data_IF_437519133220
#
_entry.id   IF_437519133220
#
_cell.length_a   1.000
_cell.length_b   1.000
_cell.length_c   1.000
_cell.angle_alpha   90.00
_cell.angle_beta   90.00
_cell.angle_gamma   90.00
#
_symmetry.space_group_name_H-M   'P 1'
#
loop_
_entity.id
_entity.type
_entity.pdbx_description
1 polymer ?
#
# COMPACT_ATOMS: atom_id res chain seq x y z
N UNK A 1 22.98 -19.34 16.61
CA UNK A 1 22.84 -20.17 15.39
C UNK A 1 24.43 -20.60 14.79
N UNK A 2 25.11 -19.25 13.80
CA UNK A 2 26.33 -19.95 13.17
C UNK A 2 26.79 -20.55 13.96
N UNK A 3 27.11 -19.93 15.38
CA UNK A 3 28.56 -20.36 16.02
C UNK A 3 27.57 -21.81 16.49
N UNK A 4 26.65 -21.85 17.14
CA UNK A 4 26.45 -23.51 17.18
C UNK A 4 26.50 -24.40 16.29
N UNK A 5 25.82 -24.00 15.31
CA UNK A 5 26.43 -25.03 13.78
C UNK A 5 28.02 -25.36 13.32
N UNK A 6 28.20 -24.32 13.58
CA UNK A 6 30.16 -24.56 13.48
C UNK A 6 30.75 -25.34 13.83
N UNK A 7 30.47 -26.49 14.60
CA UNK A 7 30.67 -27.66 15.39
C UNK A 7 30.72 -28.71 14.31
N UNK A 8 29.44 -29.14 13.42
CA UNK A 8 28.76 -29.78 12.48
C UNK A 8 29.96 -29.39 11.34
N UNK A 9 30.51 -30.05 11.28
CA UNK A 9 32.05 -30.03 10.18
C UNK A 9 31.69 -30.49 8.59
N UNK A 10 30.51 -31.48 8.21
CA UNK A 10 29.70 -31.68 7.34
C UNK A 10 29.11 -30.16 6.67
N UNK A 11 28.21 -29.50 7.43
CA UNK A 11 27.85 -28.35 7.18
C UNK A 11 28.78 -27.45 7.52
N UNK A 12 29.35 -27.33 8.10
CA UNK A 12 30.39 -25.76 8.10
C UNK A 12 30.92 -26.06 6.29
N UNK A 13 31.42 -27.23 6.26
CA UNK A 13 32.98 -27.32 4.75
C UNK A 13 31.93 -27.08 3.68
N UNK A 14 30.42 -27.32 3.97
CA UNK A 14 29.48 -26.74 2.68
C UNK A 14 29.42 -25.36 2.32
N UNK A 15 29.30 -24.45 3.46
CA UNK A 15 29.15 -22.94 3.19
C UNK A 15 30.84 -22.13 3.00
N UNK A 16 30.76 -21.52 1.83
CA UNK A 16 31.30 -21.21 1.35
C UNK A 16 31.72 -19.70 1.86
N UNK A 17 30.37 -18.88 1.82
CA UNK A 17 30.44 -17.50 2.40
C UNK A 17 28.92 -17.27 3.65
N UNK A 18 29.09 -16.60 4.38
CA UNK A 18 27.58 -16.16 5.37
C UNK A 18 27.98 -14.72 4.94
N UNK A 19 26.87 -14.00 4.78
CA UNK A 19 26.51 -12.92 4.42
C UNK A 19 25.12 -12.14 5.34
N UNK A 20 25.77 -11.39 6.23
CA UNK A 20 24.33 -10.75 6.97
C UNK A 20 24.30 -9.59 6.56
N UNK A 21 22.45 -9.38 5.70
CA UNK A 21 22.40 -8.39 5.21
C UNK A 21 21.54 -7.46 6.12
N UNK A 22 22.26 -6.37 6.79
CA UNK A 22 21.31 -6.20 7.70
C UNK A 22 20.01 -4.98 7.16
N UNK A 23 19.05 -5.17 8.46
CA UNK A 23 18.00 -4.26 8.04
C UNK A 23 18.47 -3.22 7.33
N UNK A 24 17.77 -2.94 6.56
CA UNK A 24 17.84 -1.45 6.00
C UNK A 24 16.73 -0.50 5.55
N UNK A 25 16.33 0.74 6.03
CA UNK A 25 15.85 1.52 5.61
C UNK A 25 16.17 2.35 4.55
N UNK A 26 15.34 2.67 3.42
CA UNK A 26 15.06 3.17 2.07
C UNK A 26 14.42 4.04 2.31
N UNK A 27 15.09 6.04 2.55
CA UNK A 27 14.28 7.05 2.20
C UNK A 27 14.34 7.33 1.04
N UNK A 28 13.15 7.89 0.19
CA UNK A 28 13.63 8.86 -0.68
C UNK A 28 11.88 9.50 -1.32
N UNK A 29 12.56 10.18 -2.18
CA UNK A 29 11.18 11.19 -2.77
C UNK A 29 10.71 10.57 -3.86
N UNK A 30 8.95 10.69 -4.54
CA UNK A 30 8.77 10.58 -5.98
C UNK A 30 7.73 11.79 -6.16
N UNK A 31 8.37 12.49 -6.88
CA UNK A 31 8.01 14.22 -6.90
C UNK A 31 8.45 14.88 -5.55
N UNK A 32 7.55 15.29 -5.06
CA UNK A 32 7.80 16.36 -3.84
C UNK A 32 7.25 14.97 -2.15
N UNK A 33 7.00 14.13 -2.27
CA UNK A 33 6.31 12.95 -1.42
C UNK A 33 7.65 12.00 -1.29
N UNK A 34 7.53 11.97 0.13
CA UNK A 34 9.02 11.17 0.95
C UNK A 34 7.53 9.92 1.07
N UNK A 35 9.02 9.14 1.09
CA UNK A 35 8.52 7.22 1.40
C UNK A 35 9.73 7.08 2.43
N UNK A 36 8.89 6.18 3.07
CA UNK A 36 10.15 4.92 4.19
C UNK A 36 10.06 3.63 3.74
N UNK A 37 11.22 2.56 3.26
CA UNK A 37 11.08 1.72 2.82
C UNK A 37 11.48 0.69 4.18
N UNK A 38 11.19 -0.35 4.98
CA UNK A 38 11.97 -1.08 5.60
C UNK A 38 12.24 -2.27 4.74
N UNK A 39 13.32 -2.81 4.80
CA UNK A 39 14.07 -3.59 4.36
C UNK A 39 13.93 -4.91 5.65
N UNK A 40 13.74 -6.48 5.42
CA UNK A 40 14.36 -7.18 6.94
C UNK A 40 15.53 -7.66 6.76
N UNK A 41 16.16 -7.82 8.51
CA UNK A 41 17.72 -8.36 8.02
C UNK A 41 17.65 -9.75 7.28
N UNK A 42 18.64 -10.41 6.64
CA UNK A 42 18.67 -11.77 5.79
C UNK A 42 20.07 -12.49 5.76
N UNK A 43 19.78 -13.12 6.08
CA UNK A 43 21.16 -14.25 6.14
C UNK A 43 21.45 -14.89 5.00
N UNK A 44 22.66 -14.78 4.14
CA UNK A 44 22.40 -15.39 2.98
C UNK A 44 23.99 -16.18 2.96
N UNK A 45 23.56 -17.37 2.48
CA UNK A 45 24.51 -18.41 2.75
C UNK A 45 24.97 -18.64 1.00
N UNK A 46 26.06 -18.86 0.90
CA UNK A 46 26.54 -19.37 -0.48
C UNK A 46 27.25 -20.67 0.29
N UNK A 47 27.07 -21.83 -0.74
CA UNK A 47 27.14 -22.63 -0.55
C UNK A 47 28.02 -23.16 -1.57
N UNK A 48 29.18 -23.97 -1.24
CA UNK A 48 30.52 -24.81 -2.04
C UNK A 48 29.77 -25.53 -3.21
N UNK A 49 28.66 -26.44 -2.90
CA UNK A 49 27.80 -27.67 -3.85
C UNK A 49 26.18 -27.54 -3.27
N UNK A 50 25.83 -28.02 -4.06
CA UNK A 50 23.92 -27.95 -3.93
C UNK A 50 23.89 -29.11 -3.04
N UNK A 51 23.41 -28.61 -1.54
CA UNK A 51 22.93 -29.69 -0.25
C UNK A 51 21.83 -29.36 -0.16
N UNK A 52 20.61 -30.48 -0.84
CA UNK A 52 19.24 -30.69 -0.15
C UNK A 52 19.27 -31.10 0.91
N UNK A 53 19.83 -31.61 1.61
CA UNK A 53 19.86 -31.42 3.06
C UNK A 53 20.93 -30.30 4.37
N UNK A 54 21.19 -29.03 3.62
CA UNK A 54 21.30 -28.25 3.87
C UNK A 54 20.70 -27.45 5.38
N UNK A 55 19.42 -27.74 5.29
CA UNK A 55 19.14 -27.26 6.39
C UNK A 55 18.72 -28.13 7.31
N UNK A 56 18.95 -29.55 6.89
CA UNK A 56 18.76 -30.29 8.63
C UNK A 56 19.43 -30.60 9.44
N UNK A 57 20.71 -29.60 9.84
CA UNK A 57 20.98 -29.81 11.02
C UNK A 57 20.64 -27.67 11.83
N UNK A 58 20.16 -27.04 10.89
CA UNK A 58 19.65 -26.26 11.37
C UNK A 58 18.26 -26.49 11.96
N UNK A 59 17.52 -27.39 11.27
CA UNK A 59 16.10 -28.26 11.46
C UNK A 59 16.76 -28.58 13.40
N UNK A 60 17.39 -29.68 13.54
CA UNK A 60 18.00 -30.17 14.63
C UNK A 60 18.20 -29.14 15.45
N UNK A 61 19.31 -28.20 15.11
CA UNK A 61 19.30 -26.73 16.47
C UNK A 61 17.95 -26.37 16.81
N UNK A 62 17.41 -26.17 16.37
CA UNK A 62 16.33 -25.52 16.51
C UNK A 62 14.65 -26.08 17.13
N UNK A 63 14.99 -27.19 16.66
CA UNK A 63 13.69 -28.19 17.13
C UNK A 63 12.81 -28.42 15.76
N UNK A 64 12.37 -29.65 16.11
CA UNK A 64 11.09 -30.34 14.94
C UNK A 64 10.02 -29.30 14.49
N UNK A 65 9.75 -28.69 15.98
CA UNK A 65 8.33 -27.79 16.40
C UNK A 65 8.80 -26.68 15.34
N UNK A 66 9.84 -26.18 15.37
CA UNK A 66 9.97 -24.69 14.93
C UNK A 66 9.99 -25.12 13.17
N UNK A 67 10.78 -25.94 12.84
CA UNK A 67 10.33 -26.43 11.03
C UNK A 67 9.00 -26.98 11.08
N UNK A 68 8.21 -27.51 11.54
CA UNK A 68 6.65 -28.16 11.56
C UNK A 68 5.82 -27.43 11.63
N UNK A 69 5.75 -26.11 12.96
CA UNK A 69 5.50 -24.95 12.27
C UNK A 69 5.56 -24.36 11.42
N UNK A 70 6.42 -24.55 10.58
CA UNK A 70 6.36 -23.65 9.13
C UNK A 70 6.78 -24.39 8.36
N UNK A 71 6.03 -24.79 7.32
CA UNK A 71 5.95 -25.60 6.21
C UNK A 71 6.52 -25.31 5.11
N UNK A 72 7.76 -24.57 4.97
CA UNK A 72 8.43 -23.95 4.48
C UNK A 72 8.33 -24.50 2.77
N UNK A 73 8.44 -25.47 2.63
CA UNK A 73 8.62 -26.21 1.41
C UNK A 73 7.35 -26.30 0.55
N UNK A 74 5.92 -26.56 1.53
CA UNK A 74 4.84 -26.28 0.74
C UNK A 74 4.82 -25.21 0.29
N UNK A 75 4.94 -24.05 0.71
CA UNK A 75 4.69 -22.28 0.37
C UNK A 75 5.76 -22.15 -0.97
N UNK A 76 6.90 -22.97 -1.12
CA UNK A 76 7.82 -22.91 -2.18
C UNK A 76 7.50 -23.75 -3.50
N UNK A 77 6.93 -24.95 -3.18
CA UNK A 77 6.07 -25.81 -4.29
C UNK A 77 4.34 -25.33 -4.38
N UNK A 78 3.97 -24.05 -3.94
CA UNK A 78 2.64 -23.57 -3.80
C UNK A 78 2.72 -23.35 -5.48
N UNK A 79 1.89 -23.80 -6.60
CA UNK A 79 2.20 -23.22 -7.83
C UNK A 79 1.10 -22.16 -8.16
N UNK A 80 0.49 -21.94 -7.29
CA UNK A 80 -0.72 -20.56 -7.90
C UNK A 80 -1.13 -19.88 -6.29
N UNK A 81 -1.65 -18.57 -6.82
CA UNK A 81 -2.30 -18.23 -5.61
C UNK A 81 -2.80 -18.72 -4.51
N UNK A 82 -4.02 -19.62 -5.02
CA UNK A 82 -4.93 -20.30 -4.14
C UNK A 82 -4.15 -20.97 -3.26
N UNK A 83 -3.22 -21.79 -3.73
CA UNK A 83 -3.01 -22.52 -2.77
C UNK A 83 -1.86 -21.89 -2.13
N UNK A 84 -1.28 -20.90 -2.47
CA UNK A 84 -0.18 -19.60 -0.90
C UNK A 84 -1.80 -19.14 -0.27
N UNK A 85 -2.55 -18.90 -0.71
CA UNK A 85 -3.75 -18.46 0.51
C UNK A 85 -4.21 -19.19 1.49
N UNK A 86 -4.24 -20.16 1.01
CA UNK A 86 -5.02 -21.95 1.95
C UNK A 86 -3.44 -22.11 2.90
N UNK A 87 -2.73 -22.33 2.24
CA UNK A 87 -1.28 -22.36 3.35
C UNK A 87 -1.08 -21.05 4.45
N UNK A 88 -1.70 -19.71 3.85
CA UNK A 88 -1.68 -18.70 4.44
C UNK A 88 -2.44 -18.51 5.75
N UNK A 89 -3.60 -19.05 5.45
CA UNK A 89 -4.61 -19.08 6.60
C UNK A 89 -4.54 -20.29 7.09
N UNK A 90 -3.62 -21.63 7.02
CA UNK A 90 -3.33 -22.68 7.44
C UNK A 90 -2.69 -21.91 9.00
N UNK A 91 -1.54 -21.28 8.54
CA UNK A 91 -0.42 -21.28 9.47
C UNK A 91 -0.33 -19.46 9.80
N UNK A 92 -2.03 -18.74 9.32
CA UNK A 92 -1.49 -17.71 10.13
C UNK A 92 -0.90 -17.38 11.25
N UNK A 93 -0.85 -18.01 12.45
CA UNK A 93 -0.30 -17.26 13.58
C UNK A 93 0.91 -17.96 13.35
N UNK A 94 1.49 -18.89 13.23
CA UNK A 94 2.98 -18.88 12.80
C UNK A 94 3.58 -17.75 11.76
N UNK A 95 2.99 -17.82 10.14
CA UNK A 95 3.00 -16.58 9.54
C UNK A 95 2.93 -14.87 10.20
N UNK A 96 2.67 -14.81 11.47
CA UNK A 96 2.60 -13.31 11.85
C UNK A 96 4.00 -13.23 12.34
N UNK A 97 4.29 -14.33 12.99
CA UNK A 97 5.89 -14.13 13.96
C UNK A 97 6.49 -14.31 13.04
N UNK A 98 6.33 -14.12 11.89
CA UNK A 98 7.81 -14.59 10.88
C UNK A 98 7.48 -13.93 9.67
N UNK A 99 6.72 -12.84 9.55
CA UNK A 99 6.59 -12.25 8.35
C UNK A 99 6.95 -10.64 8.24
N UNK A 100 8.11 -10.68 7.69
CA UNK A 100 8.41 -9.00 6.69
C UNK A 100 8.07 -8.45 6.58
N UNK A 101 7.01 -7.93 6.46
CA UNK A 101 6.00 -7.40 5.69
C UNK A 101 6.80 -5.64 5.18
N UNK A 102 6.46 -5.86 3.73
CA UNK A 102 6.99 -4.72 2.93
C UNK A 102 6.29 -3.85 3.90
N UNK A 103 6.97 -2.04 4.13
CA UNK A 103 6.30 -1.14 4.87
C UNK A 103 6.48 0.10 3.89
N UNK A 104 5.47 1.00 3.59
CA UNK A 104 5.73 2.12 2.53
C UNK A 104 5.17 3.14 3.63
N UNK A 105 5.60 4.26 4.10
CA UNK A 105 5.09 5.19 4.81
C UNK A 105 5.49 6.52 4.06
N UNK A 106 4.32 7.10 4.15
CA UNK A 106 4.29 8.38 3.24
C UNK A 106 3.98 9.21 4.19
N UNK A 107 4.96 10.30 4.03
CA UNK A 107 5.16 11.58 4.97
C UNK A 107 4.00 12.67 3.77
N UNK A 108 3.19 12.89 4.55
CA UNK A 108 1.99 13.79 3.48
C UNK A 108 2.12 15.43 3.45
N UNK A 109 2.37 16.31 2.28
CA UNK A 109 2.83 17.52 2.38
C UNK A 109 1.60 18.73 3.88
N UNK A 110 1.58 19.11 4.01
CA UNK A 110 1.19 19.66 5.34
C UNK A 110 0.56 21.02 4.48
N UNK A 111 0.70 21.89 3.57
CA UNK A 111 0.62 22.92 2.80
C UNK A 111 -0.10 22.80 1.74
N UNK A 112 -0.89 21.67 1.78
CA UNK A 112 -2.04 21.34 0.21
C UNK A 112 -3.18 21.51 1.21
N UNK A 113 -4.23 21.78 0.01
CA UNK A 113 -5.38 21.97 0.83
C UNK A 113 -6.03 22.02 -0.87
N UNK A 114 -7.44 21.61 -0.27
CA UNK A 114 -8.66 21.29 -1.77
C UNK A 114 -8.83 22.31 -1.85
N UNK A 115 -9.91 22.60 -3.63
CA UNK A 115 -9.91 23.92 -4.01
C UNK A 115 -11.05 24.60 -3.51
N UNK A 116 -11.78 24.08 -2.13
CA UNK A 116 -12.85 24.59 -1.71
C UNK A 116 -11.72 24.96 -0.44
N UNK A 117 -10.69 24.77 0.01
CA UNK A 117 -9.75 25.84 1.10
C UNK A 117 -9.79 24.49 2.41
N UNK A 118 -10.49 23.36 2.14
CA UNK A 118 -10.21 22.04 3.18
C UNK A 118 -8.69 21.71 3.07
N UNK A 119 -8.41 21.59 4.53
CA UNK A 119 -6.95 20.75 4.75
C UNK A 119 -6.54 19.64 3.79
N UNK A 120 -5.91 19.08 3.05
CA UNK A 120 -5.26 17.92 2.93
C UNK A 120 -4.73 16.65 3.83
N UNK A 121 -5.94 15.81 4.20
CA UNK A 121 -4.81 14.68 5.25
C UNK A 121 -4.84 13.27 5.01
N UNK A 122 -4.09 12.65 5.74
CA UNK A 122 -4.08 11.20 6.12
C UNK A 122 -5.67 10.41 5.90
N UNK A 123 -6.34 11.13 6.45
CA UNK A 123 -7.90 10.24 6.54
C UNK A 123 -8.29 10.48 4.75
N UNK A 124 -7.99 11.58 4.15
CA UNK A 124 -8.31 11.40 2.78
C UNK A 124 -7.61 10.37 1.95
N UNK A 125 -6.46 10.13 2.45
CA UNK A 125 -6.23 9.22 1.66
C UNK A 125 -6.68 7.40 2.42
N UNK A 126 -6.58 7.53 3.30
CA UNK A 126 -7.32 6.26 3.85
C UNK A 126 -9.08 6.10 3.05
N UNK A 127 -9.45 7.15 3.30
CA UNK A 127 -10.78 7.46 2.70
C UNK A 127 -10.70 6.65 0.45
N UNK A 128 -10.32 7.18 0.56
CA UNK A 128 -9.55 6.91 -1.06
C UNK A 128 -9.44 5.32 -1.26
N UNK A 129 -8.75 4.94 -0.47
CA UNK A 129 -8.03 3.86 -0.28
C UNK A 129 -9.05 2.52 -0.15
N UNK A 130 -10.36 3.31 0.63
CA UNK A 130 -11.19 2.16 1.28
C UNK A 130 -11.72 2.34 0.26
N UNK A 131 -12.59 3.20 -0.23
CA UNK A 131 -13.25 3.53 -1.50
C UNK A 131 -12.67 2.70 -2.90
N UNK A 132 -11.54 3.02 -3.23
CA UNK A 132 -11.02 1.49 -4.17
C UNK A 132 -11.27 0.06 -3.80
N UNK A 133 -11.03 -0.05 -3.05
CA UNK A 133 -10.78 -1.19 -2.16
C UNK A 133 -12.68 -1.86 -1.80
N UNK A 134 -13.17 -1.22 -1.85
CA UNK A 134 -14.95 -1.52 -1.49
C UNK A 134 -15.41 -2.67 -2.38
N UNK A 135 -15.61 -3.51 -1.50
CA UNK A 135 -15.98 -4.53 -2.08
C UNK A 135 -17.44 -4.82 -3.02
N UNK A 136 -18.48 -3.57 -2.52
CA UNK A 136 -19.32 -2.82 -3.21
C UNK A 136 -19.49 -2.26 -4.62
N UNK A 137 -17.79 -1.58 -4.55
CA UNK A 137 -17.17 -0.45 -5.69
C UNK A 137 -17.03 -1.14 -6.50
N UNK A 138 -16.51 -0.71 -8.12
CA UNK A 138 -17.19 -1.08 -9.38
C UNK A 138 -15.42 0.14 -9.77
N UNK A 139 -14.77 0.14 -8.70
CA UNK A 139 -13.11 0.80 -9.19
C UNK A 139 -12.51 -0.21 -9.86
N UNK A 140 -11.85 0.06 -11.03
CA UNK A 140 -11.06 -0.62 -11.79
C UNK A 140 -9.78 -0.91 -11.60
N UNK A 141 -9.23 0.12 -10.34
CA UNK A 141 -7.93 -0.06 -9.70
C UNK A 141 -7.85 -1.01 -8.24
N UNK A 142 -9.00 -1.41 -8.24
CA UNK A 142 -9.11 -2.32 -6.74
C UNK A 142 -7.69 -3.66 -7.02
N UNK A 143 -7.44 -4.32 -8.17
CA UNK A 143 -6.10 -5.38 -8.52
C UNK A 143 -4.86 -4.50 -7.84
N UNK A 144 -5.05 -3.28 -8.11
CA UNK A 144 -3.59 -2.63 -7.85
C UNK A 144 -2.88 -2.60 -6.41
N UNK A 145 -4.38 -2.41 -5.41
CA UNK A 145 -4.31 -2.84 -4.17
C UNK A 145 -4.94 -3.63 -3.32
N UNK A 146 -5.05 -5.23 -4.24
CA UNK A 146 -5.04 -6.30 -3.22
C UNK A 146 -3.57 -6.90 -2.67
N UNK A 147 -2.08 -6.12 -3.29
CA UNK A 147 -1.34 -6.66 -2.12
C UNK A 147 -0.86 -6.10 -1.22
N UNK A 148 -1.59 -5.03 -0.70
CA UNK A 148 -1.94 -4.31 1.07
C UNK A 148 -2.81 -5.20 1.70
N UNK A 149 -1.81 -5.19 2.44
CA UNK A 149 -2.50 -6.12 3.98
C UNK A 149 -2.86 -5.25 5.12
N UNK A 150 -2.64 -4.24 5.04
CA UNK A 150 -3.28 -2.95 6.21
C UNK A 150 -2.26 -1.74 6.08
N UNK A 151 -3.35 -0.70 6.08
CA UNK A 151 -3.22 0.62 6.37
C UNK A 151 -3.70 1.31 7.76
N UNK A 152 -2.37 1.97 7.98
CA UNK A 152 -2.76 2.83 9.55
C UNK A 152 -2.26 4.09 9.26
N UNK A 153 -3.02 4.86 9.46
CA UNK A 153 -2.67 6.57 10.14
C UNK A 153 -1.98 6.31 10.99
N UNK A 154 -0.89 7.18 11.26
CA UNK A 154 0.13 7.63 12.01
C UNK A 154 0.13 9.17 12.69
N UNK A 155 -0.82 9.81 11.87
CA UNK A 155 -1.16 11.35 11.50
C UNK A 155 -1.08 11.65 11.34
N UNK A 156 -1.98 13.32 11.44
CA UNK A 156 -2.33 13.48 10.58
C UNK A 156 -1.52 13.66 8.72
N UNK A 157 -0.75 14.15 8.93
CA UNK A 157 -0.03 14.25 7.58
C UNK A 157 0.81 13.04 7.35
N UNK A 158 1.06 11.44 8.04
CA UNK A 158 1.68 10.73 8.01
C UNK A 158 0.75 9.41 7.71
N UNK A 159 1.14 8.60 6.89
CA UNK A 159 0.29 6.92 6.68
C UNK A 159 1.06 6.06 6.29
N UNK A 160 1.14 4.66 6.63
CA UNK A 160 1.67 3.67 6.45
C UNK A 160 0.71 2.60 6.39
N UNK A 161 1.33 1.92 5.03
CA UNK A 161 0.86 0.87 4.37
C UNK A 161 1.69 -0.02 4.29
N UNK A 162 1.31 -1.71 5.00
CA UNK A 162 2.00 -2.43 5.09
C UNK A 162 1.59 -3.94 3.99
N UNK A 163 2.41 -4.05 2.99
CA UNK A 163 2.19 -5.27 2.01
C UNK A 163 1.97 -6.45 2.51
N UNK A 164 1.34 -7.53 1.98
CA UNK A 164 1.47 -8.74 2.20
C UNK A 164 2.81 -9.49 1.56
N UNK A 165 3.22 -9.14 0.38
CA UNK A 165 4.67 -9.34 0.23
C UNK A 165 5.23 -8.25 -1.10
N UNK A 166 6.65 -8.27 -1.37
CA UNK A 166 7.31 -7.68 -2.38
C UNK A 166 6.04 -7.38 -3.76
N UNK A 167 6.04 -6.11 -4.00
CA UNK A 167 5.26 -6.03 -4.98
C UNK A 167 5.95 -4.65 -6.08
N UNK A 168 6.49 -4.87 -7.17
CA UNK A 168 7.04 -4.16 -7.72
C UNK A 168 6.52 -2.72 -8.19
N UNK A 169 5.09 -2.85 -8.73
CA UNK A 169 4.37 -1.88 -9.19
C UNK A 169 4.15 -0.93 -8.00
N UNK A 170 4.57 -0.97 -6.61
CA UNK A 170 4.00 -0.59 -5.49
C UNK A 170 4.01 1.24 -5.17
N UNK A 171 5.12 1.71 -5.82
CA UNK A 171 4.81 2.68 -6.12
C UNK A 171 4.26 3.54 -6.91
N UNK A 172 4.06 2.87 -8.55
CA UNK A 172 3.31 2.97 -9.07
C UNK A 172 1.86 3.40 -8.69
N UNK A 173 1.47 2.29 -8.25
CA UNK A 173 -0.11 2.44 -7.50
C UNK A 173 -0.38 3.64 -6.78
N UNK A 174 1.00 4.09 -6.52
CA UNK A 174 -0.05 5.95 -5.29
C UNK A 174 0.13 6.69 -6.57
N UNK A 175 0.39 6.92 -7.58
CA UNK A 175 0.26 7.72 -8.55
C UNK A 175 -1.61 8.05 -8.74
N UNK A 176 -2.55 8.18 -8.26
CA UNK A 176 -3.56 8.65 -8.08
C UNK A 176 -4.08 10.06 -7.00
N UNK A 177 -5.30 10.57 -7.45
CA UNK A 177 -6.01 11.22 -7.16
C UNK A 177 -6.77 11.36 -5.72
N UNK A 178 -6.48 12.18 -5.11
CA UNK A 178 -7.05 11.70 -3.73
C UNK A 178 -8.49 12.18 -3.40
N UNK A 179 -9.69 11.59 -2.76
CA UNK A 179 -10.79 11.95 -2.55
C UNK A 179 -11.37 12.48 -1.22
N UNK A 180 -11.94 14.09 -1.92
CA UNK A 180 -11.99 14.69 -0.68
C UNK A 180 -12.87 14.06 0.01
N UNK A 181 -12.87 13.61 1.81
CA UNK A 181 -13.48 13.05 2.63
C UNK A 181 -14.80 13.58 3.07
N UNK A 182 -14.62 15.30 3.14
CA UNK A 182 -15.44 15.78 3.95
C UNK A 182 -16.23 15.91 3.03
N UNK A 183 -16.61 15.58 1.70
CA UNK A 183 -17.76 15.77 0.79
C UNK A 183 -18.03 14.75 0.89
N UNK A 184 -17.89 13.30 0.55
CA UNK A 184 -17.92 12.14 -0.16
C UNK A 184 -18.10 11.26 1.30
N UNK A 185 -18.15 11.51 2.00
CA UNK A 185 -18.30 10.48 3.04
C UNK A 185 -19.91 10.00 3.28
N UNK A 186 -20.30 8.84 3.63
CA UNK A 186 -21.32 8.73 3.78
C UNK A 186 -22.36 9.23 4.28
N UNK A 187 -21.89 10.52 5.52
CA UNK A 187 -23.27 11.12 6.00
C UNK A 187 -23.30 12.07 5.18
N UNK A 188 -22.70 12.91 3.91
CA UNK A 188 -22.81 13.75 3.21
C UNK A 188 -23.11 13.49 1.96
N UNK A 189 -23.12 12.00 1.53
CA UNK A 189 -23.47 11.64 0.15
C UNK A 189 -25.73 11.05 0.85
N UNK A 190 -25.65 10.97 2.10
CA UNK A 190 -26.47 10.33 2.60
C UNK A 190 -27.76 12.15 2.71
N UNK A 191 -26.91 13.40 2.73
CA UNK A 191 -27.96 14.50 2.91
C UNK A 191 -27.94 14.79 1.25
N UNK A 192 -26.79 14.66 0.61
CA UNK A 192 -27.33 14.71 -0.86
C UNK A 192 -28.49 14.09 -1.26
N UNK A 193 -28.62 12.59 -0.98
CA UNK A 193 -29.12 11.80 -1.27
C UNK A 193 -30.94 12.65 -1.50
N UNK A 194 -30.77 13.33 0.39
CA UNK A 194 -32.28 13.86 1.09
C UNK A 194 -32.95 14.71 0.03
N UNK A 195 -31.67 16.00 0.01
CA UNK A 195 -31.76 16.84 -0.66
C UNK A 195 -32.63 16.42 -2.50
N UNK A 196 -32.04 15.77 -2.76
CA UNK A 196 -32.60 15.37 -3.96
C UNK A 196 -33.43 14.54 -4.25
N UNK A 197 -34.54 14.03 -3.51
CA UNK A 197 -35.33 13.08 -3.04
C UNK A 197 -35.09 12.05 -3.26
N UNK A 198 -33.85 11.18 -3.36
CA UNK A 198 -33.35 9.64 -3.51
C UNK A 198 -33.27 9.07 -2.23
N UNK A 199 -33.26 8.09 -2.48
CA UNK A 199 -32.79 6.87 -1.22
C UNK A 199 -31.87 6.80 -0.83
N UNK A 200 -31.78 7.52 0.77
CA UNK A 200 -29.94 7.36 1.15
C UNK A 200 -29.44 6.40 1.16
N UNK A 201 -30.01 4.85 1.70
CA UNK A 201 -29.29 3.77 1.55
C UNK A 201 -28.68 3.11 0.09
N UNK A 202 -29.31 3.94 -0.62
CA UNK A 202 -28.86 3.30 -2.12
C UNK A 202 -28.14 4.33 -2.91
N UNK A 203 -27.94 4.89 -2.61
CA UNK A 203 -27.48 6.53 -2.89
C UNK A 203 -25.74 6.20 -2.60
N UNK A 204 -24.86 6.34 -3.89
CA UNK A 204 -23.43 5.96 -3.84
C UNK A 204 -22.72 6.82 -4.64
N UNK A 205 -21.76 7.07 -4.02
CA UNK A 205 -20.31 8.54 -4.56
C UNK A 205 -20.69 8.23 -5.86
N UNK A 206 -20.82 7.72 -7.00
CA UNK A 206 -21.11 7.35 -8.42
C UNK A 206 -22.51 8.30 -8.51
N UNK A 207 -23.45 8.58 -7.74
CA UNK A 207 -24.75 9.48 -8.32
C UNK A 207 -24.79 11.11 -7.34
N UNK A 208 -23.48 11.11 -6.91
CA UNK A 208 -23.13 12.17 -6.46
C UNK A 208 -22.68 13.35 -7.41
N UNK A 209 -23.18 14.70 -6.75
CA UNK A 209 -22.73 15.57 -7.76
C UNK A 209 -21.18 15.97 -8.00
N UNK A 210 -20.48 15.11 -7.20
CA UNK A 210 -19.00 15.40 -7.24
C UNK A 210 -17.98 14.91 -8.34
N UNK A 211 -18.62 13.76 -9.20
CA UNK A 211 -18.35 13.94 -11.17
C UNK A 211 -19.09 14.79 -12.09
N UNK A 212 -19.50 15.62 -11.74
CA UNK A 212 -19.51 16.57 -12.68
C UNK A 212 -19.32 17.98 -11.77
N UNK A 213 -18.78 17.92 -10.13
CA UNK A 213 -18.42 19.38 -9.90
C UNK A 213 -17.14 18.97 -9.42
N UNK A 214 -15.99 18.35 -9.85
CA UNK A 214 -14.78 17.62 -9.26
C UNK A 214 -14.10 18.79 -8.34
N UNK A 215 -13.87 18.22 -7.16
CA UNK A 215 -12.96 19.39 -6.19
C UNK A 215 -11.76 18.37 -6.02
N UNK A 216 -10.69 19.08 -6.23
CA UNK A 216 -9.02 18.22 -6.05
C UNK A 216 -8.34 19.41 -5.08
N UNK A 217 -6.81 18.75 -5.17
CA UNK A 217 -5.82 19.28 -4.91
C UNK A 217 -4.97 19.90 -6.02
N UNK A 218 -5.11 20.09 -7.00
CA UNK A 218 -4.20 20.13 -8.53
C UNK A 218 -4.21 21.94 -8.66
N UNK A 219 -3.47 21.77 -9.67
CA UNK A 219 -3.31 23.21 -10.45
C UNK A 219 -3.99 24.28 -10.62
N UNK A 220 -5.65 23.56 -11.41
CA UNK A 220 -6.68 23.88 -11.86
C UNK A 220 -7.93 23.58 -10.88
N UNK A 221 -8.77 24.35 -10.68
CA UNK A 221 -10.21 24.16 -10.17
C UNK A 221 -11.08 23.93 -11.36
N UNK A 222 -12.40 23.49 -11.17
CA UNK A 222 -12.94 23.07 -12.19
C UNK A 222 -13.95 24.39 -11.96
N UNK A 223 -14.38 25.15 -13.53
CA UNK A 223 -15.24 25.81 -13.13
C UNK A 223 -16.82 25.27 -13.97
N UNK A 224 -16.71 24.87 -15.04
CA UNK A 224 -17.85 24.45 -16.03
C UNK A 224 -17.64 23.30 -16.95
N UNK A 225 -18.89 22.23 -16.98
CA UNK A 225 -18.95 21.30 -17.90
C UNK A 225 -20.21 21.72 -18.70
N UNK A 226 -20.14 22.13 -19.77
CA UNK A 226 -21.35 21.89 -21.10
C UNK A 226 -21.02 20.77 -21.88
N UNK A 227 -21.87 19.68 -21.71
CA UNK A 227 -21.89 18.16 -22.33
C UNK A 227 -21.89 18.49 -23.69
N UNK A 228 -20.77 17.95 -24.71
CA UNK A 228 -20.34 18.19 -25.79
C UNK A 228 -19.99 19.41 -26.51
N UNK A 229 -19.81 20.23 -25.11
CA UNK A 229 -19.11 21.47 -25.81
C UNK A 229 -18.50 22.03 -25.58
N UNK A 230 -17.75 22.10 -23.96
CA UNK A 230 -16.60 22.57 -22.70
C UNK A 230 -16.47 21.97 -21.64
N UNK A 231 -15.78 22.17 -21.37
CA UNK A 231 -14.89 21.69 -20.05
C UNK A 231 -14.21 23.07 -19.70
N UNK A 232 -14.42 23.86 -18.85
CA UNK A 232 -13.40 24.72 -18.41
C UNK A 232 -12.95 24.64 -17.02
N UNK A 233 -11.67 25.22 -16.85
CA UNK A 233 -10.90 24.89 -15.54
C UNK A 233 -10.69 26.84 -15.16
N UNK A 234 -10.26 26.93 -13.84
CA UNK A 234 -9.20 27.90 -13.98
C UNK A 234 -8.50 27.81 -12.89
N UNK A 235 -7.41 28.43 -13.04
CA UNK A 235 -6.18 28.46 -12.28
C UNK A 235 -6.02 28.37 -10.63
N UNK A 236 -5.80 27.31 -9.91
CA UNK A 236 -5.64 27.58 -8.30
C UNK A 236 -4.45 28.46 -8.01
N UNK A 237 -4.53 29.67 -7.50
CA UNK A 237 -3.89 30.41 -7.14
C UNK A 237 -2.90 29.90 -5.95
N UNK A 238 -3.72 29.18 -5.08
CA UNK A 238 -3.14 28.67 -3.75
C UNK A 238 -2.90 26.96 -4.62
N UNK A 239 -2.09 26.79 -5.47
CA UNK A 239 -1.73 25.50 -5.79
C UNK A 239 -0.31 25.56 -4.63
N UNK A 240 0.15 24.48 -4.03
CA UNK A 240 1.18 23.95 -3.26
C UNK A 240 2.19 24.04 -3.80
N UNK A 241 2.00 24.12 -5.54
CA UNK A 241 3.61 23.60 -6.31
C UNK A 241 3.66 25.16 -7.37
N UNK A 242 3.08 26.22 -6.43
CA UNK A 242 2.91 27.33 -7.15
C UNK A 242 1.72 27.63 -8.50
N UNK A 243 1.26 28.40 -8.49
CA UNK A 243 0.49 28.98 -9.39
C UNK A 243 0.78 28.51 -10.72
N UNK A 244 -0.08 27.99 -11.81
CA UNK A 244 0.20 27.99 -12.98
C UNK A 244 0.28 29.41 -13.36
N UNK A 245 1.31 29.11 -14.69
CA UNK A 245 1.55 30.73 -15.54
C UNK A 245 -0.05 30.53 -16.51
N UNK A 246 -1.15 29.63 -17.11
CA UNK A 246 -2.25 29.80 -17.30
C UNK A 246 -3.32 29.97 -16.53
N UNK A 247 -3.86 31.37 -16.49
CA UNK A 247 -5.28 31.56 -15.64
C UNK A 247 -6.53 31.04 -16.20
N UNK A 248 -6.34 30.05 -17.07
CA UNK A 248 -7.84 29.07 -17.76
C UNK A 248 -6.92 28.19 -18.67
N UNK A 249 -7.87 26.78 -18.50
CA UNK A 249 -7.51 25.80 -19.41
C UNK A 249 -9.07 25.65 -19.99
N UNK A 250 -9.34 24.99 -20.99
CA UNK A 250 -10.32 24.46 -21.95
C UNK A 250 -10.32 23.54 -22.81
#
# INVERSE_FOLDING_TARGET
LIKALSHDKEWSENIRSIEVISEKTIEGEIGKIGYTLKQPAKLKFTLTNINQDFFKPIKKFLGDDYFNKFPYRKFIEAKDSNQQRELEKQYEKILQVTEHNPVIVFDLRKDAVFHDGHPFDSGDVLFTYNSIINPKGTSPRKSDYEPVKAVNVLGPHRIKFTYKRLFSPAFGSWAMGILPEHILNENKLKQEAKKRGRDPEKFIMRDSNFGRNPIGTGPFKFMEWKSDEVIRLIRNEHYWDGAPEYEEYV
#
